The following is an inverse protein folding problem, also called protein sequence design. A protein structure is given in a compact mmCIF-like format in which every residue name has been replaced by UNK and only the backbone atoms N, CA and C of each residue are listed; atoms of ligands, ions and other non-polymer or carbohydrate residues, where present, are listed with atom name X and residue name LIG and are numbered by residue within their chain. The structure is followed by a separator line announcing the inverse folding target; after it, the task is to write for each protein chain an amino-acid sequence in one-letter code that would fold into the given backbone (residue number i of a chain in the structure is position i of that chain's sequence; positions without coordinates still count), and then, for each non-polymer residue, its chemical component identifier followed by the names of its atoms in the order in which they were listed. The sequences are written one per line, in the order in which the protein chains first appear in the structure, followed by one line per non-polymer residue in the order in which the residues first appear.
data_IF_112370200440
#
_entry.id   IF_112370200440
#
_cell.length_a   1.000
_cell.length_b   1.000
_cell.length_c   1.000
_cell.angle_alpha   90.00
_cell.angle_beta   90.00
_cell.angle_gamma   90.00
#
_symmetry.space_group_name_H-M   'P 1'
#
loop_
_entity.id
_entity.type
_entity.pdbx_description
1 polymer ?
#
# COMPACT_ATOMS: atom_id res chain seq x y z
N UNK A 1 -8.46 4.30 -26.36
CA UNK A 1 -7.27 4.47 -26.02
C UNK A 1 -7.37 4.63 -24.88
N UNK A 2 -6.42 4.11 -23.83
CA UNK A 2 -6.27 4.15 -22.29
C UNK A 2 -5.35 5.54 -22.27
N UNK A 3 -6.14 6.63 -21.61
CA UNK A 3 -5.85 7.80 -21.26
C UNK A 3 -4.49 7.79 -19.74
N UNK A 4 -3.42 7.97 -20.09
CA UNK A 4 -2.20 7.52 -18.93
C UNK A 4 -2.51 8.58 -18.06
N UNK A 5 -1.58 7.78 -16.59
CA UNK A 5 -2.83 7.99 -15.35
C UNK A 5 -1.16 8.58 -14.83
N UNK A 6 -1.56 9.76 -13.88
CA UNK A 6 -0.65 10.41 -13.15
C UNK A 6 0.02 9.63 -11.68
N UNK A 7 0.61 9.11 -11.41
CA UNK A 7 1.17 8.89 -10.18
C UNK A 7 2.26 9.92 -9.54
N UNK A 8 1.75 10.36 -8.21
CA UNK A 8 2.78 10.99 -7.45
C UNK A 8 3.30 10.38 -6.24
N UNK A 9 4.31 10.42 -5.80
CA UNK A 9 5.51 9.49 -5.06
C UNK A 9 5.17 10.87 -4.00
N UNK A 10 4.83 10.64 -2.35
CA UNK A 10 4.61 11.08 -0.97
C UNK A 10 5.36 10.80 0.13
N UNK A 11 5.71 11.34 0.87
CA UNK A 11 6.38 11.28 2.34
C UNK A 11 5.33 11.20 3.73
N UNK A 12 4.78 12.23 3.26
CA UNK A 12 3.49 12.40 4.62
C UNK A 12 2.27 12.74 4.11
N UNK A 13 1.34 13.01 5.53
CA UNK A 13 -0.01 13.12 4.63
C UNK A 13 -0.35 14.28 4.59
N UNK A 14 0.04 15.67 4.52
CA UNK A 14 0.34 16.79 4.03
C UNK A 14 0.55 16.80 2.10
N UNK A 15 1.70 15.99 2.01
CA UNK A 15 2.06 15.73 0.48
C UNK A 15 0.61 15.04 -0.08
N UNK A 16 0.25 13.94 0.69
CA UNK A 16 -0.98 13.07 0.24
C UNK A 16 -2.31 14.09 0.15
N UNK A 17 -2.21 14.85 0.99
CA UNK A 17 -3.70 15.69 0.66
C UNK A 17 -3.29 16.63 -0.28
N UNK A 18 -2.03 17.19 -0.57
CA UNK A 18 -1.80 18.41 -1.51
C UNK A 18 -1.69 17.59 -3.19
N UNK A 19 -1.11 16.35 -3.16
CA UNK A 19 -1.35 15.92 -4.66
C UNK A 19 -2.60 14.99 -5.03
N UNK A 20 -3.55 14.53 -4.11
CA UNK A 20 -4.85 14.62 -4.36
C UNK A 20 -5.48 15.30 -5.04
N UNK A 21 -5.53 16.71 -3.94
CA UNK A 21 -6.00 17.92 -4.69
C UNK A 21 -5.38 18.72 -6.10
N UNK A 22 -4.10 18.22 -6.15
CA UNK A 22 -3.37 18.32 -7.46
C UNK A 22 -4.08 17.52 -8.47
N UNK A 23 -4.75 16.36 -8.30
CA UNK A 23 -5.52 15.39 -9.38
C UNK A 23 -4.42 14.12 -9.99
N UNK A 24 -4.01 13.82 -8.77
CA UNK A 24 -3.10 12.58 -9.01
C UNK A 24 -3.83 11.59 -9.19
N UNK A 25 -3.89 10.09 -9.77
CA UNK A 25 -4.81 9.29 -10.30
C UNK A 25 -4.26 7.78 -9.01
N UNK A 26 -2.88 8.17 -8.70
CA UNK A 26 -2.11 7.38 -7.72
C UNK A 26 -1.16 7.96 -7.11
N UNK A 27 -2.13 7.68 -5.92
CA UNK A 27 -0.67 8.16 -4.66
C UNK A 27 0.23 6.85 -4.36
N UNK A 28 1.49 7.12 -4.18
CA UNK A 28 3.04 6.24 -4.00
C UNK A 28 3.62 6.81 -2.82
N UNK A 29 3.30 5.85 -1.76
CA UNK A 29 4.15 5.87 -0.27
C UNK A 29 5.82 5.24 -0.22
N UNK A 30 6.72 6.41 -0.51
CA UNK A 30 8.28 5.75 -0.55
C UNK A 30 8.62 6.69 0.69
N UNK A 31 10.09 6.05 1.04
CA UNK A 31 11.08 7.11 1.10
C UNK A 31 12.13 6.97 0.62
N UNK A 32 12.58 7.79 0.12
CA UNK A 32 13.79 7.87 -0.90
C UNK A 32 14.87 7.99 -0.07
N UNK A 33 14.90 8.57 1.26
CA UNK A 33 16.65 8.87 1.75
C UNK A 33 16.78 7.35 2.23
N UNK A 34 15.71 6.54 2.28
CA UNK A 34 16.24 4.37 2.38
C UNK A 34 16.24 3.92 1.16
N UNK A 35 16.43 4.49 -0.23
CA UNK A 35 17.06 4.13 -1.07
C UNK A 35 15.63 4.61 -2.45
N UNK A 36 15.64 4.17 -3.67
CA UNK A 36 14.69 4.27 -4.56
C UNK A 36 13.25 3.90 -4.57
N UNK A 37 12.90 2.51 -3.80
CA UNK A 37 11.78 1.89 -3.54
C UNK A 37 11.85 2.45 -2.31
N UNK A 38 12.62 3.00 -1.43
CA UNK A 38 12.64 2.51 0.32
C UNK A 38 11.59 2.66 0.81
N UNK A 39 10.75 1.84 1.82
CA UNK A 39 9.94 1.67 2.95
C UNK A 39 9.93 2.42 3.58
N UNK A 40 9.02 3.44 3.41
CA UNK A 40 8.17 4.44 4.69
C UNK A 40 8.02 3.85 6.28
N UNK A 41 8.14 4.03 7.55
CA UNK A 41 7.24 3.57 8.54
C UNK A 41 6.03 3.03 8.70
N UNK A 42 5.93 1.66 8.92
CA UNK A 42 4.35 1.56 9.19
C UNK A 42 3.39 2.78 9.31
N UNK A 43 3.69 3.39 10.47
CA UNK A 43 2.75 4.82 11.28
C UNK A 43 2.69 5.40 9.84
N UNK A 44 3.60 6.15 9.23
CA UNK A 44 3.53 7.10 8.24
C UNK A 44 2.59 6.22 6.90
N UNK A 45 2.64 5.42 6.50
CA UNK A 45 1.79 5.07 5.66
C UNK A 45 0.68 4.68 5.76
N UNK A 46 0.13 4.56 7.32
CA UNK A 46 -0.88 4.47 8.17
C UNK A 46 -1.37 5.90 7.85
N UNK A 47 -1.00 6.76 8.14
CA UNK A 47 -1.24 8.45 8.47
C UNK A 47 -1.65 8.44 6.84
N UNK A 48 -0.75 8.49 5.55
CA UNK A 48 -0.81 9.02 4.41
C UNK A 48 -1.97 8.02 3.70
N UNK A 49 -2.78 6.75 4.43
CA UNK A 49 -3.75 6.27 3.40
C UNK A 49 -4.97 6.64 4.28
N UNK A 50 -4.99 7.75 5.97
CA UNK A 50 -6.00 7.93 6.40
C UNK A 50 -6.63 9.03 5.61
N UNK A 51 -5.47 10.15 4.95
CA UNK A 51 -5.15 11.34 4.33
C UNK A 51 -5.72 11.16 3.25
N UNK A 52 -5.42 10.16 2.44
CA UNK A 52 -5.88 9.91 0.82
C UNK A 52 -7.31 9.48 0.99
N UNK A 53 -8.02 8.74 1.86
CA UNK A 53 -9.02 8.38 2.46
C UNK A 53 -9.89 9.62 2.99
N UNK A 54 -9.53 10.75 3.55
CA UNK A 54 -10.33 11.54 3.92
C UNK A 54 -10.30 12.73 2.77
N UNK A 55 -9.27 12.77 1.78
CA UNK A 55 -9.24 13.44 0.45
C UNK A 55 -10.27 12.83 -0.90
N UNK A 56 -10.18 11.80 -0.91
CA UNK A 56 -10.73 11.10 -1.87
C UNK A 56 -10.61 9.55 -1.53
N UNK A 57 -11.70 8.82 -1.07
CA UNK A 57 -11.72 7.46 -0.49
C UNK A 57 -11.31 6.45 -1.75
N UNK A 58 -11.51 6.80 -3.28
CA UNK A 58 -11.63 5.99 -4.08
C UNK A 58 -9.77 6.27 -4.75
N UNK A 59 -8.69 6.42 -4.26
CA UNK A 59 -7.64 7.06 -4.35
C UNK A 59 -6.70 5.74 -4.60
N UNK A 60 -6.26 4.83 -5.40
CA UNK A 60 -5.20 4.09 -5.04
C UNK A 60 -3.62 4.17 -4.20
N UNK A 61 -3.55 3.33 -3.51
CA UNK A 61 -2.91 3.55 -2.61
C UNK A 61 -1.46 3.04 -2.89
N UNK A 62 -0.63 3.20 -3.31
CA UNK A 62 0.72 2.57 -4.01
C UNK A 62 1.76 2.59 -2.47
N UNK A 63 2.85 1.23 -2.18
CA UNK A 63 3.13 1.22 -1.08
C UNK A 63 4.80 0.67 -1.64
N UNK A 64 5.97 1.97 -1.45
CA UNK A 64 7.26 0.68 -1.70
C UNK A 64 7.83 -0.28 -0.79
N UNK A 65 8.16 -1.03 -0.62
CA UNK A 65 8.39 -2.34 0.30
C UNK A 65 10.05 -2.40 0.65
N UNK A 66 10.99 -1.26 -0.32
CA UNK A 66 12.58 -1.51 -0.42
C UNK A 66 13.07 -2.50 -1.21
N UNK A 67 14.01 -2.30 -0.95
CA UNK A 67 14.76 -3.04 -2.34
C UNK A 67 14.62 -5.25 -1.71
N UNK A 68 14.55 -6.34 -2.85
CA UNK A 68 14.06 -7.05 -2.32
C UNK A 68 15.72 -7.93 -1.92
N UNK A 69 16.85 -7.30 -2.08
CA UNK A 69 18.13 -7.61 -1.36
C UNK A 69 18.32 -7.38 -0.03
N UNK A 70 17.41 -6.14 0.52
CA UNK A 70 17.80 -6.24 1.97
C UNK A 70 16.64 -6.88 2.63
N UNK A 71 15.63 -7.86 2.45
CA UNK A 71 14.89 -8.35 2.73
C UNK A 71 15.24 -10.02 3.42
N UNK A 72 16.64 -9.91 4.34
CA UNK A 72 16.76 -11.31 4.54
C UNK A 72 15.99 -12.17 5.07
N UNK A 73 16.26 -13.82 4.99
CA UNK A 73 15.51 -15.10 5.11
C UNK A 73 14.62 -14.76 6.62
N UNK A 74 15.63 -14.07 7.59
CA UNK A 74 14.99 -13.74 9.01
C UNK A 74 14.62 -12.46 9.22
N UNK A 75 14.39 -11.77 8.31
CA UNK A 75 14.20 -10.61 8.03
C UNK A 75 12.34 -10.46 8.02
N UNK A 76 11.30 -10.64 8.83
CA UNK A 76 10.09 -10.72 8.80
C UNK A 76 9.77 -9.33 8.79
N UNK A 77 8.87 -9.47 7.13
CA UNK A 77 7.93 -8.43 6.82
C UNK A 77 6.65 -7.50 7.82
N UNK A 78 7.01 -6.42 7.90
CA UNK A 78 5.87 -5.94 9.11
C UNK A 78 4.54 -5.99 8.69
N UNK A 79 3.70 -5.77 9.72
CA UNK A 79 2.06 -6.02 9.02
C UNK A 79 1.64 -4.82 8.73
N UNK A 80 1.37 -4.61 7.52
CA UNK A 80 0.58 -3.37 6.48
C UNK A 80 -0.73 -2.86 6.77
N UNK A 81 -1.15 -1.68 7.25
CA UNK A 81 -2.40 -0.94 6.98
C UNK A 81 -3.19 -1.83 5.88
N UNK A 82 -4.56 -1.72 6.16
CA UNK A 82 -5.34 -1.98 4.75
C UNK A 82 -5.40 -0.55 4.13
N UNK A 83 -6.18 -0.78 3.01
CA UNK A 83 -6.43 0.20 1.98
C UNK A 83 -4.92 0.59 1.33
N UNK A 84 -4.33 -0.49 0.66
CA UNK A 84 -3.34 -0.12 -0.27
C UNK A 84 -3.51 -1.04 -1.18
N UNK A 85 -3.49 -0.61 -2.78
CA UNK A 85 -4.15 -1.55 -3.53
C UNK A 85 -2.86 -1.98 -4.29
N UNK A 86 -1.39 -1.36 -4.27
CA UNK A 86 -0.35 -1.99 -4.64
C UNK A 86 1.12 -1.90 -3.94
N UNK A 87 1.95 -2.87 -4.23
CA UNK A 87 3.08 -2.68 -3.11
C UNK A 87 4.22 -3.05 -3.99
N UNK A 88 5.21 -2.47 -3.95
CA UNK A 88 6.14 -2.26 -5.28
C UNK A 88 7.52 -2.81 -4.10
N UNK A 89 7.91 -3.84 -4.63
CA UNK A 89 9.57 -4.25 -4.10
C UNK A 89 10.49 -4.02 -5.68
N UNK A 90 11.53 -3.98 -4.75
CA UNK A 90 12.80 -3.36 -5.97
C UNK A 90 13.83 -4.51 -6.06
N UNK A 91 14.21 -4.09 -7.19
CA UNK A 91 14.91 -5.58 -7.70
C UNK A 91 16.30 -4.99 -7.44
N UNK A 92 16.92 -3.83 -6.95
CA UNK A 92 18.28 -3.37 -7.26
C UNK A 92 19.04 -4.22 -5.86
N UNK A 93 20.45 -4.31 -6.59
CA UNK A 93 21.12 -5.30 -4.96
C UNK A 93 21.00 -6.66 -5.80
N UNK A 94 19.88 -7.43 -6.22
CA UNK A 94 19.46 -8.98 -6.38
C UNK A 94 21.03 -8.91 -7.85
N UNK A 95 21.38 -10.22 -7.71
CA UNK A 95 21.99 -11.12 -8.97
C UNK A 95 21.43 -11.41 -9.90
N UNK A 96 21.87 -11.17 -11.21
CA UNK A 96 21.37 -11.26 -12.53
C UNK A 96 20.79 -12.87 -12.50
N UNK A 97 19.85 -13.31 -13.35
CA UNK A 97 19.42 -14.36 -13.69
C UNK A 97 18.37 -14.98 -12.22
N UNK A 98 18.76 -16.71 -12.30
CA UNK A 98 17.58 -17.13 -11.50
C UNK A 98 17.63 -17.10 -10.27
N UNK A 99 19.09 -16.80 -9.49
CA UNK A 99 19.09 -16.86 -8.48
C UNK A 99 18.48 -15.82 -7.61
N UNK A 100 18.15 -14.13 -8.08
CA UNK A 100 17.73 -13.09 -8.06
C UNK A 100 16.52 -12.92 -8.28
N UNK A 101 16.02 -13.96 -9.41
CA UNK A 101 14.74 -13.94 -9.46
C UNK A 101 13.52 -14.90 -8.49
N UNK A 102 14.92 -16.27 -7.89
CA UNK A 102 14.23 -16.89 -6.93
C UNK A 102 14.17 -15.79 -5.61
N UNK A 103 15.28 -15.04 -5.24
CA UNK A 103 15.19 -14.45 -4.19
C UNK A 103 14.09 -13.28 -4.00
N UNK A 104 13.60 -12.61 -5.32
CA UNK A 104 12.48 -11.64 -5.24
C UNK A 104 11.41 -12.31 -5.09
N UNK A 105 11.09 -13.25 -5.54
CA UNK A 105 10.12 -14.58 -5.64
C UNK A 105 9.84 -14.78 -4.23
N UNK A 106 10.58 -14.80 -3.36
CA UNK A 106 10.72 -15.77 -1.84
C UNK A 106 9.77 -14.26 -1.08
N UNK A 107 10.44 -13.12 -1.32
CA UNK A 107 10.59 -11.92 -0.94
C UNK A 107 9.17 -11.55 -0.87
N UNK A 108 8.97 -11.43 -2.11
CA UNK A 108 6.70 -11.66 -2.51
C UNK A 108 5.87 -12.41 -2.14
N UNK A 109 6.02 -13.83 -2.03
CA UNK A 109 5.27 -14.32 -1.12
C UNK A 109 5.11 -14.35 0.05
N UNK A 110 6.32 -13.96 1.02
CA UNK A 110 5.97 -13.54 2.30
C UNK A 110 5.13 -12.31 2.66
N UNK A 111 5.52 -11.19 1.54
CA UNK A 111 4.03 -10.20 1.51
C UNK A 111 2.93 -10.80 1.53
N UNK A 112 2.98 -11.54 0.14
CA UNK A 112 1.72 -12.09 -0.24
C UNK A 112 0.77 -13.03 1.09
N UNK A 113 1.38 -13.60 2.03
CA UNK A 113 0.78 -14.18 3.11
C UNK A 113 0.37 -13.08 4.05
N UNK A 114 0.87 -12.44 3.95
CA UNK A 114 0.33 -10.90 5.08
C UNK A 114 -0.71 -10.26 4.73
N UNK A 115 -0.64 -9.58 3.27
CA UNK A 115 -1.98 -8.75 2.79
C UNK A 115 -2.93 -9.98 2.41
N UNK A 116 -3.09 -11.45 2.85
CA UNK A 116 -4.02 -11.78 2.33
C UNK A 116 -4.89 -12.35 3.44
N UNK A 117 -3.94 -11.67 5.08
CA UNK A 117 -4.67 -12.26 6.04
C UNK A 117 -5.23 -10.91 7.12
N UNK A 118 -5.12 -9.90 5.71
CA UNK A 118 -5.91 -8.38 6.36
C UNK A 118 -7.52 -9.10 5.62
N UNK A 119 -8.40 -9.77 6.32
CA UNK A 119 -9.83 -9.99 5.85
C UNK A 119 -10.78 -8.97 5.48
N UNK A 120 -11.13 -8.64 4.47
CA UNK A 120 -12.18 -7.87 4.80
C UNK A 120 -13.34 -7.64 5.86
N UNK A 121 -13.76 -6.92 6.71
CA UNK A 121 -14.55 -6.61 7.43
C UNK A 121 -15.44 -5.73 6.13
N UNK A 122 -16.71 -6.50 5.80
CA UNK A 122 -17.81 -5.84 5.74
C UNK A 122 -18.53 -6.09 6.43
N UNK A 123 -18.78 -4.89 7.28
CA UNK A 123 -20.31 -4.90 7.89
C UNK A 123 -20.18 -3.59 9.15
N UNK A 124 -21.02 -2.85 8.55
CA UNK A 124 -22.14 -3.10 9.71
C UNK A 124 -23.69 -2.88 8.76
N UNK A 125 -24.47 -3.88 9.20
CA UNK A 125 -26.09 -3.34 9.22
C UNK A 125 -26.50 -2.69 10.24
N UNK A 126 -26.51 -1.59 10.04
CA UNK A 126 -27.37 -0.06 11.16
C UNK A 126 -28.13 0.29 9.94
N UNK A 127 -29.55 -0.31 9.43
CA UNK A 127 -30.77 0.35 9.24
C UNK A 127 -31.65 -0.40 10.07
N UNK A 128 -31.85 0.10 11.19
CA UNK A 128 -32.89 0.14 12.82
C UNK A 128 -33.90 0.72 11.86
N UNK A 129 -35.00 0.14 11.79
CA UNK A 129 -36.78 0.88 11.62
C UNK A 129 -37.15 -0.38 12.03
N UNK A 130 -37.88 -0.10 13.57
CA UNK A 130 -38.79 -0.75 14.22
C UNK A 130 -39.53 0.19 14.11
N UNK A 131 -41.23 -0.89 13.19
CA UNK A 131 -42.17 -0.48 13.28
C UNK A 131 -42.88 -2.00 13.09
N UNK A 132 -44.03 -1.74 14.44
CA UNK A 132 -44.68 -2.87 14.94
C UNK A 132 -45.84 -3.29 13.82
N UNK A 133 -46.41 -4.56 14.25
CA UNK A 133 -47.83 -4.92 14.26
C UNK A 133 -48.76 -5.18 12.87
N UNK A 134 -48.76 -6.44 12.58
CA UNK A 134 -50.16 -7.13 12.65
C UNK A 134 -51.37 -6.19 11.90
N UNK A 135 -51.49 -7.55 10.58
CA UNK A 135 -52.61 -8.01 9.82
C UNK A 135 -52.46 -7.45 8.38
#
# INVERSE_FOLDING_TARGET
MSIPQLLVSVRSAAEAAAAIAGGCDVLDVKEPSRGPLGMADVSTIAAIIDAARAAQPSAPVSVALGEAADWAPDRQPPQLPAGIAYLKLGTAGLPAGAVGAAQFTAVQRRFEKLSTSNRWSDSPHACGDQFSSNR
#
